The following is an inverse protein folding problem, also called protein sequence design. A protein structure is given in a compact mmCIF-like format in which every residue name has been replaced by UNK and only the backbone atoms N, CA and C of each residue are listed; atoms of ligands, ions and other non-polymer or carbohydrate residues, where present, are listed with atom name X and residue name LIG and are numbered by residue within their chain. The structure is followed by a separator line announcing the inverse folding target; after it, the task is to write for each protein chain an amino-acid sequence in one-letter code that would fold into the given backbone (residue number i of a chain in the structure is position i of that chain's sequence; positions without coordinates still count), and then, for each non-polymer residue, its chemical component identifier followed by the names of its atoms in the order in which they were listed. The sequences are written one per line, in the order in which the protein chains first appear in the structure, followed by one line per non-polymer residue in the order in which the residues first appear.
data_IF_151190227427
#
_entry.id   IF_151190227427
#
_cell.length_a   1.000
_cell.length_b   1.000
_cell.length_c   1.000
_cell.angle_alpha   90.00
_cell.angle_beta   90.00
_cell.angle_gamma   90.00
#
_symmetry.space_group_name_H-M   'P 1'
#
loop_
_entity.id
_entity.type
_entity.pdbx_description
1 polymer ?
#
# COMPACT_ATOMS: atom_id res chain seq x y z
N UNK A 1 -4.51 47.91 19.71
CA UNK A 1 -3.68 46.84 19.50
C UNK A 1 -4.05 45.43 20.02
N UNK A 2 -4.47 44.80 19.16
CA UNK A 2 -5.12 43.41 19.34
C UNK A 2 -4.44 42.32 19.53
N UNK A 3 -4.68 41.77 20.42
CA UNK A 3 -3.58 40.24 20.68
C UNK A 3 -4.06 39.14 19.75
N UNK A 4 -2.74 38.95 19.65
CA UNK A 4 -2.78 37.99 18.69
C UNK A 4 -3.76 36.31 19.32
N UNK A 5 -4.03 36.11 18.58
CA UNK A 5 -5.25 34.42 18.84
C UNK A 5 -4.55 33.45 19.22
N UNK A 6 -4.36 32.67 19.65
CA UNK A 6 -3.65 31.13 19.98
C UNK A 6 -4.27 30.55 18.95
N UNK A 7 -3.62 30.05 17.93
CA UNK A 7 -4.26 29.06 17.07
C UNK A 7 -3.73 28.22 17.81
N UNK A 8 -5.15 26.98 18.06
CA UNK A 8 -5.16 25.83 18.55
C UNK A 8 -4.27 24.70 18.69
N UNK A 9 -3.87 23.95 19.04
CA UNK A 9 -2.54 22.97 18.70
C UNK A 9 -3.25 22.06 17.96
N UNK A 10 -2.74 21.81 16.79
CA UNK A 10 -2.91 20.72 15.99
C UNK A 10 -3.10 19.40 16.47
N UNK A 11 -3.51 18.80 15.99
CA UNK A 11 -3.61 17.04 16.43
C UNK A 11 -2.55 16.25 16.49
N UNK A 12 -2.39 15.60 18.05
CA UNK A 12 -1.00 15.11 17.93
C UNK A 12 -0.36 14.31 17.30
N UNK A 13 0.62 14.17 17.03
CA UNK A 13 1.15 13.38 15.77
C UNK A 13 0.32 11.90 16.06
N UNK A 14 0.19 10.99 15.08
CA UNK A 14 -0.71 9.79 14.61
C UNK A 14 0.06 8.42 15.40
N UNK A 15 1.69 8.58 15.11
CA UNK A 15 2.61 7.79 15.09
C UNK A 15 2.82 7.57 16.68
N UNK A 16 1.65 6.26 16.95
CA UNK A 16 1.99 5.45 18.20
C UNK A 16 0.73 4.84 18.98
N UNK A 17 -0.52 5.95 18.37
CA UNK A 17 -1.90 5.91 18.67
C UNK A 17 -1.87 4.54 19.04
N UNK A 18 -2.04 3.78 17.74
CA UNK A 18 -2.62 2.31 16.70
C UNK A 18 -1.61 1.48 17.22
N UNK A 19 -1.79 1.28 18.80
CA UNK A 19 -1.22 0.36 19.90
C UNK A 19 -0.34 -0.66 19.40
N UNK A 20 0.55 -0.90 18.70
CA UNK A 20 1.60 -2.33 18.26
C UNK A 20 1.41 -3.35 17.99
N UNK A 21 0.08 -3.35 17.82
CA UNK A 21 -0.47 -4.79 17.09
C UNK A 21 -1.31 -4.56 15.69
N UNK A 22 -0.91 -5.71 14.82
CA UNK A 22 -1.37 -5.55 13.09
C UNK A 22 -2.97 -5.34 13.06
N UNK A 23 -3.72 -5.63 14.28
CA UNK A 23 -5.12 -5.23 13.90
C UNK A 23 -5.41 -4.09 14.09
N UNK A 24 -4.49 -3.33 15.20
CA UNK A 24 -5.15 -1.65 15.35
C UNK A 24 -4.42 -0.74 14.50
N UNK A 25 -3.10 -1.55 13.79
CA UNK A 25 -2.53 -0.83 12.84
C UNK A 25 -3.36 -0.78 11.41
N UNK A 26 -4.18 -1.81 11.54
CA UNK A 26 -5.43 -1.71 10.30
C UNK A 26 -6.86 -1.16 10.54
N UNK A 27 -7.01 -1.13 11.54
CA UNK A 27 -8.41 -0.70 12.17
C UNK A 27 -8.07 0.65 11.54
N UNK A 28 -7.01 1.84 12.16
CA UNK A 28 -6.85 2.87 11.63
C UNK A 28 -6.40 3.38 10.51
N UNK A 29 -5.34 2.33 9.70
CA UNK A 29 -6.17 2.58 7.87
C UNK A 29 -6.90 2.85 7.45
N UNK A 30 -7.71 1.50 8.00
CA UNK A 30 -9.24 1.70 7.61
C UNK A 30 -9.80 2.91 8.25
N UNK A 31 -10.15 3.28 8.68
CA UNK A 31 -10.75 4.40 9.44
C UNK A 31 -10.22 5.50 8.92
N UNK A 32 -8.30 5.66 8.45
CA UNK A 32 -8.66 6.72 7.24
C UNK A 32 -9.03 6.79 6.13
N UNK A 33 -9.07 5.60 5.55
CA UNK A 33 -10.23 5.33 3.86
C UNK A 33 -11.66 6.01 4.52
N UNK A 34 -12.35 5.44 5.61
CA UNK A 34 -13.50 6.13 5.91
C UNK A 34 -13.38 7.36 5.78
N UNK A 35 -12.31 8.02 6.12
CA UNK A 35 -12.88 9.79 5.90
C UNK A 35 -12.44 10.09 5.03
N UNK A 36 -11.58 9.37 4.45
CA UNK A 36 -11.34 10.29 2.83
C UNK A 36 -12.50 10.20 1.99
N UNK A 37 -13.74 8.81 1.83
CA UNK A 37 -14.47 8.35 1.06
C UNK A 37 -15.51 9.63 1.99
N UNK A 38 -15.76 9.68 3.16
CA UNK A 38 -16.36 10.73 3.81
C UNK A 38 -16.40 12.37 3.11
N UNK A 39 -15.55 12.29 2.65
CA UNK A 39 -14.85 13.66 2.43
C UNK A 39 -14.62 14.36 3.51
N UNK A 40 -14.20 13.45 4.78
CA UNK A 40 -13.82 14.48 6.12
C UNK A 40 -12.05 14.05 6.32
N UNK A 41 -11.52 14.26 5.12
CA UNK A 41 -10.00 13.91 5.74
C UNK A 41 -9.79 15.07 7.25
N UNK A 42 -9.01 14.60 8.30
CA UNK A 42 -8.31 15.49 9.33
C UNK A 42 -7.02 15.52 9.47
N UNK A 43 -6.04 14.53 8.31
CA UNK A 43 -4.99 14.99 8.25
C UNK A 43 -4.57 16.23 6.70
N UNK A 44 -3.42 16.98 7.18
CA UNK A 44 -3.42 17.53 6.20
C UNK A 44 -1.96 17.81 5.58
N UNK A 45 -1.09 18.11 4.62
CA UNK A 45 0.00 17.79 4.19
C UNK A 45 0.92 19.01 3.86
N UNK A 46 0.83 20.15 5.13
CA UNK A 46 1.36 21.30 5.26
C UNK A 46 2.81 20.94 5.61
N UNK A 47 3.60 22.35 5.67
CA UNK A 47 5.17 22.20 5.99
C UNK A 47 4.70 22.31 7.50
N UNK A 48 4.12 22.65 7.95
CA UNK A 48 4.02 22.76 9.81
C UNK A 48 3.47 20.56 10.10
N UNK A 49 2.90 20.51 9.13
CA UNK A 49 2.86 18.81 9.85
C UNK A 49 4.19 18.04 9.31
N UNK A 50 5.08 18.46 8.35
CA UNK A 50 6.31 17.79 7.91
C UNK A 50 7.02 18.29 9.00
N UNK A 51 7.29 19.59 9.33
CA UNK A 51 8.57 20.06 10.91
C UNK A 51 8.01 19.32 11.72
N UNK A 52 6.79 18.59 12.47
CA UNK A 52 6.53 17.86 13.41
C UNK A 52 6.63 16.69 13.33
N UNK A 53 6.51 16.04 11.91
CA UNK A 53 7.06 14.56 11.95
C UNK A 53 8.82 14.86 12.23
N UNK A 54 9.34 16.09 11.69
CA UNK A 54 10.81 15.82 11.49
C UNK A 54 11.43 16.32 12.61
N UNK A 55 10.78 16.41 14.07
CA UNK A 55 11.36 16.46 15.39
C UNK A 55 11.73 15.28 15.87
N UNK A 56 11.57 14.60 15.55
CA UNK A 56 11.87 13.49 16.44
C UNK A 56 12.02 11.78 15.34
N UNK A 57 12.36 10.79 16.11
CA UNK A 57 12.37 9.39 15.62
C UNK A 57 11.00 8.78 14.51
N UNK A 58 11.32 8.58 13.28
CA UNK A 58 10.23 7.99 12.33
C UNK A 58 9.63 7.17 13.11
N UNK A 59 8.24 6.63 13.51
CA UNK A 59 6.94 5.71 14.09
C UNK A 59 6.55 5.27 12.83
N UNK A 60 6.38 4.62 12.01
CA UNK A 60 5.17 4.37 11.53
C UNK A 60 4.84 3.24 11.79
N UNK A 61 3.63 2.72 11.54
CA UNK A 61 2.44 1.67 12.10
C UNK A 61 2.00 1.05 10.72
N UNK A 62 2.47 1.20 9.90
CA UNK A 62 2.53 0.19 8.59
C UNK A 62 3.25 0.79 7.52
N UNK A 63 3.45 -0.13 6.29
CA UNK A 63 4.41 -0.28 5.44
C UNK A 63 3.18 -0.87 4.24
N UNK A 64 2.82 0.33 2.96
CA UNK A 64 1.75 -0.22 1.72
C UNK A 64 2.69 -0.21 0.76
N UNK A 65 2.63 -1.56 0.11
CA UNK A 65 3.08 -1.88 -1.34
C UNK A 65 1.86 -1.39 -2.24
N UNK A 66 2.12 0.14 -2.87
CA UNK A 66 1.08 0.18 -4.10
C UNK A 66 1.70 0.32 -5.66
N UNK A 67 0.61 0.66 -6.32
CA UNK A 67 1.25 1.47 -7.91
C UNK A 67 1.70 2.99 -7.78
N UNK A 68 2.49 2.89 -8.83
CA UNK A 68 2.89 4.43 -9.23
C UNK A 68 1.32 5.26 -9.93
N UNK A 69 0.24 4.42 -10.25
CA UNK A 69 -0.52 5.24 -11.03
C UNK A 69 -0.83 6.42 -10.24
N UNK A 70 -0.59 7.63 -10.98
CA UNK A 70 -0.90 8.98 -10.50
C UNK A 70 -2.04 9.21 -9.42
N UNK A 71 -3.04 8.08 -10.14
CA UNK A 71 -4.51 8.00 -9.06
C UNK A 71 -4.78 7.81 -7.90
N UNK A 72 -3.30 7.40 -7.58
CA UNK A 72 -3.32 6.25 -6.04
C UNK A 72 -2.35 6.64 -5.26
N UNK A 73 -2.42 7.79 -4.71
CA UNK A 73 -1.94 8.83 -3.57
C UNK A 73 -2.36 7.91 -2.30
N UNK A 74 -1.28 6.69 -2.12
CA UNK A 74 -2.04 5.95 -0.46
C UNK A 74 -1.84 6.95 0.36
N UNK A 75 -1.26 7.96 0.29
CA UNK A 75 -1.17 8.56 1.77
C UNK A 75 -2.88 9.55 2.06
N UNK A 76 -3.11 10.15 0.69
CA UNK A 76 -4.36 10.07 0.67
C UNK A 76 -5.34 9.58 0.84
N UNK A 77 -5.47 8.58 0.22
CA UNK A 77 -6.17 7.69 0.37
C UNK A 77 -6.87 7.20 1.26
N UNK A 78 -5.31 6.99 2.47
CA UNK A 78 -5.35 6.55 3.99
C UNK A 78 -6.12 7.50 5.11
N UNK A 79 -5.96 8.44 4.29
CA UNK A 79 -5.63 10.00 5.57
C UNK A 79 -4.61 10.00 6.15
N UNK A 80 -3.60 10.03 6.06
CA UNK A 80 -2.46 9.88 6.89
C UNK A 80 -1.45 10.64 6.77
N UNK A 81 -0.47 11.27 7.53
CA UNK A 81 0.37 12.31 7.53
C UNK A 81 1.35 11.86 7.93
N UNK A 82 2.33 12.89 7.59
CA UNK A 82 3.85 12.62 8.00
C UNK A 82 4.38 11.70 9.01
N UNK A 83 5.37 10.53 8.23
CA UNK A 83 5.59 9.59 9.42
C UNK A 83 4.95 8.85 10.11
N UNK A 84 3.62 8.70 9.49
CA UNK A 84 2.91 7.60 10.09
C UNK A 84 2.75 6.69 9.67
N UNK A 85 2.92 6.32 8.47
CA UNK A 85 2.92 5.05 7.48
C UNK A 85 4.32 5.34 6.54
N UNK A 86 5.06 4.28 5.90
CA UNK A 86 5.97 4.25 4.77
C UNK A 86 4.93 3.45 4.18
N UNK A 87 5.77 4.52 2.48
CA UNK A 87 4.66 3.94 1.20
C UNK A 87 5.54 3.59 0.06
N UNK A 88 5.56 2.47 -0.49
CA UNK A 88 6.69 1.71 -1.54
C UNK A 88 6.00 2.16 -2.96
N UNK A 89 5.68 2.12 -4.02
CA UNK A 89 5.35 2.29 -5.62
C UNK A 89 5.87 1.64 -6.60
N UNK A 90 5.85 0.64 -7.37
CA UNK A 90 6.21 0.54 -8.05
C UNK A 90 4.99 0.57 -9.52
N UNK A 91 5.34 -0.15 -10.49
CA UNK A 91 4.58 -0.82 -11.35
C UNK A 91 3.92 -2.12 -11.15
N UNK A 92 2.21 -1.51 -11.35
CA UNK A 92 1.38 -2.91 -10.81
C UNK A 92 2.14 -3.48 -9.35
N UNK A 93 2.65 -2.87 -8.27
CA UNK A 93 3.08 -3.01 -7.14
C UNK A 93 3.85 -4.21 -7.25
N UNK A 94 4.64 -4.25 -8.23
CA UNK A 94 5.68 -5.12 -8.12
C UNK A 94 6.67 -5.75 -6.99
N UNK A 95 6.86 -6.79 -6.70
CA UNK A 95 7.58 -6.98 -5.66
C UNK A 95 8.97 -7.85 -6.08
N UNK A 96 10.13 -6.45 -6.29
CA UNK A 96 11.30 -6.82 -6.47
C UNK A 96 12.43 -6.82 -5.22
N UNK A 97 13.82 -7.51 -5.49
CA UNK A 97 14.67 -7.32 -4.67
C UNK A 97 14.69 -6.00 -3.45
N UNK A 98 14.54 -4.61 -4.27
CA UNK A 98 14.72 -3.56 -3.56
C UNK A 98 13.78 -3.57 -2.94
N UNK A 99 12.26 -3.43 -3.61
CA UNK A 99 11.12 -3.35 -2.60
C UNK A 99 11.13 -4.61 -1.69
N UNK A 100 11.51 -5.52 -1.80
CA UNK A 100 11.63 -6.32 -0.93
C UNK A 100 12.20 -6.41 0.51
N UNK A 101 13.75 -5.92 0.27
CA UNK A 101 14.75 -5.40 1.19
C UNK A 101 14.07 -4.19 1.69
N UNK A 102 13.24 -2.95 1.48
CA UNK A 102 12.80 -2.01 1.89
C UNK A 102 11.72 -2.49 3.22
N UNK A 103 10.54 -3.40 2.75
CA UNK A 103 9.68 -4.31 3.84
C UNK A 103 10.74 -4.93 5.04
N UNK A 104 11.42 -5.50 4.36
CA UNK A 104 12.17 -5.98 5.58
C UNK A 104 12.95 -5.10 6.47
N UNK A 105 13.16 -4.10 6.00
CA UNK A 105 13.87 -2.52 6.92
C UNK A 105 12.67 -1.99 7.94
N UNK A 106 11.77 -1.94 7.16
CA UNK A 106 10.39 -1.66 8.00
C UNK A 106 9.96 -2.19 9.10
N UNK A 107 10.27 -3.39 8.57
CA UNK A 107 9.10 -4.43 9.62
C UNK A 107 10.96 -5.16 10.59
N UNK A 108 11.96 -5.17 10.44
CA UNK A 108 13.39 -5.37 11.09
C UNK A 108 13.60 -4.52 12.06
N UNK A 109 13.52 -2.88 11.20
CA UNK A 109 14.33 -2.09 12.53
C UNK A 109 13.46 -0.71 12.83
N UNK A 110 12.57 -0.79 12.45
CA UNK A 110 10.86 0.05 12.61
C UNK A 110 10.31 -0.81 13.27
N UNK A 111 10.22 -1.88 13.38
CA UNK A 111 9.17 -2.64 14.06
C UNK A 111 7.84 -2.26 13.78
N UNK A 112 7.67 -2.39 12.21
CA UNK A 112 6.35 -2.06 11.96
C UNK A 112 5.34 -3.20 11.73
N UNK A 113 4.05 -3.22 12.09
CA UNK A 113 3.39 -4.59 12.37
C UNK A 113 2.54 -4.84 11.13
N UNK A 114 2.14 -4.12 10.32
CA UNK A 114 1.42 -4.44 9.15
C UNK A 114 2.41 -3.97 7.83
N UNK A 115 2.12 -4.95 6.96
CA UNK A 115 2.27 -4.77 5.93
C UNK A 115 0.89 -4.90 4.72
N UNK A 116 0.29 -3.43 3.93
CA UNK A 116 -0.55 -4.01 2.94
C UNK A 116 -0.36 -3.67 1.54
N UNK A 117 -0.49 -5.07 0.89
CA UNK A 117 -0.45 -4.79 -0.93
C UNK A 117 -1.45 -4.06 -1.11
N UNK A 118 -1.37 -2.89 -1.96
CA UNK A 118 -3.10 -2.42 -2.57
C UNK A 118 -2.48 -2.66 -4.18
N UNK A 119 -3.81 -3.23 -4.47
CA UNK A 119 -3.76 -3.78 -5.78
C UNK A 119 -4.93 -2.06 -6.26
N UNK A 120 -5.40 -1.91 -7.39
CA UNK A 120 -6.89 -0.92 -8.10
C UNK A 120 -6.79 -1.21 -9.13
N UNK A 121 -7.90 -0.99 -9.07
CA UNK A 121 -8.54 -0.79 -10.61
C UNK A 121 -8.03 -0.31 -11.95
N UNK A 122 -8.28 -0.83 -13.02
CA UNK A 122 -7.85 -0.80 -13.88
C UNK A 122 -6.16 0.46 -14.33
N UNK A 123 -5.85 -0.96 -13.62
CA UNK A 123 -3.95 -0.95 -13.54
C UNK A 123 -3.37 -1.05 -14.73
N UNK A 124 -2.58 0.21 -15.49
CA UNK A 124 -1.94 -0.15 -16.24
C UNK A 124 -1.14 -0.86 -16.42
N UNK A 125 -0.33 -1.41 -15.76
CA UNK A 125 0.72 -2.89 -15.14
C UNK A 125 0.22 -3.83 -15.65
N UNK A 126 -0.84 -4.10 -15.36
CA UNK A 126 -1.51 -5.70 -15.38
C UNK A 126 -2.08 -5.76 -16.73
N UNK A 127 -2.90 -4.51 -17.08
CA UNK A 127 -3.25 -4.30 -18.58
C UNK A 127 -1.84 -4.90 -19.33
N UNK A 128 -0.86 -4.24 -19.40
CA UNK A 128 -0.02 -4.33 -20.47
C UNK A 128 0.26 -5.92 -20.38
N UNK A 129 0.44 -6.70 -19.25
CA UNK A 129 0.81 -8.16 -19.09
C UNK A 129 -0.54 -8.84 -19.63
N UNK A 130 -1.88 -8.28 -19.63
CA UNK A 130 -2.98 -8.77 -20.11
C UNK A 130 -2.78 -9.00 -21.59
N UNK A 131 -2.41 -7.96 -22.71
CA UNK A 131 -1.64 -7.46 -23.39
C UNK A 131 -0.51 -7.96 -24.34
N UNK A 132 0.35 -8.44 -23.49
CA UNK A 132 1.57 -9.29 -23.55
C UNK A 132 1.28 -10.27 -23.72
N UNK A 133 0.28 -11.08 -23.65
CA UNK A 133 0.11 -12.53 -23.08
C UNK A 133 -0.71 -13.26 -24.31
N UNK A 134 -1.95 -12.02 -24.45
CA UNK A 134 -3.04 -12.32 -25.78
C UNK A 134 -2.27 -11.80 -27.30
N UNK A 135 -1.63 -11.14 -27.05
CA UNK A 135 -0.50 -10.51 -28.39
C UNK A 135 0.66 -11.21 -28.89
N UNK A 136 1.22 -12.45 -27.60
CA UNK A 136 2.53 -12.38 -27.78
C UNK A 136 3.86 -12.36 -27.97
N UNK A 137 3.82 -10.76 -27.30
CA UNK A 137 4.76 -9.93 -27.38
C UNK A 137 4.61 -9.36 -26.94
N UNK A 138 6.06 -9.36 -25.78
CA UNK A 138 6.73 -8.87 -24.98
C UNK A 138 6.77 -7.09 -25.03
N UNK A 139 6.71 -6.38 -24.21
CA UNK A 139 6.88 -4.81 -24.38
C UNK A 139 8.62 -4.71 -24.15
N UNK A 140 9.69 -4.01 -24.94
CA UNK A 140 10.75 -3.93 -24.54
C UNK A 140 11.37 -3.19 -23.66
N UNK A 141 12.52 -3.12 -23.47
CA UNK A 141 12.89 -2.37 -22.10
C UNK A 141 12.64 -3.08 -20.99
N UNK A 142 12.94 -2.31 -19.16
CA UNK A 142 12.73 -2.72 -18.49
C UNK A 142 11.03 -2.37 -17.93
N UNK A 143 9.85 -2.44 -18.92
CA UNK A 143 8.38 -2.71 -19.21
C UNK A 143 8.66 -4.47 -18.94
N UNK A 144 9.49 -4.74 -19.77
CA UNK A 144 9.19 -6.56 -19.84
C UNK A 144 9.41 -7.24 -18.44
N UNK A 145 10.05 -6.51 -17.71
CA UNK A 145 10.12 -7.05 -16.03
C UNK A 145 9.06 -7.01 -15.37
N UNK A 146 8.17 -6.02 -15.94
CA UNK A 146 6.90 -5.61 -14.81
C UNK A 146 5.96 -6.48 -15.36
N UNK A 147 6.06 -6.82 -16.59
CA UNK A 147 5.32 -7.90 -17.47
C UNK A 147 5.44 -9.16 -17.06
N UNK A 148 6.76 -9.80 -16.97
CA UNK A 148 7.07 -11.04 -16.41
C UNK A 148 6.68 -11.17 -15.05
N UNK A 149 6.51 -10.34 -13.92
CA UNK A 149 6.62 -10.43 -12.52
C UNK A 149 5.28 -10.56 -12.57
N UNK A 150 4.22 -9.74 -13.08
CA UNK A 150 2.74 -10.12 -13.74
C UNK A 150 2.06 -10.86 -14.09
N UNK A 151 2.82 -11.54 -15.35
CA UNK A 151 2.37 -12.61 -15.72
C UNK A 151 1.88 -13.82 -15.31
N UNK A 152 2.13 -14.54 -14.51
CA UNK A 152 1.78 -15.58 -13.53
C UNK A 152 0.44 -15.45 -12.97
N UNK A 153 0.09 -13.83 -12.57
CA UNK A 153 -1.38 -13.68 -12.29
C UNK A 153 -2.29 -13.58 -13.15
N UNK A 154 -1.91 -13.11 -14.53
CA UNK A 154 -2.52 -13.43 -15.84
C UNK A 154 -3.42 -14.82 -16.01
N UNK A 155 -1.62 -15.91 -15.96
CA UNK A 155 -1.85 -16.84 -16.72
C UNK A 155 -2.89 -17.72 -15.90
N UNK A 156 -2.52 -17.44 -14.09
CA UNK A 156 -3.62 -18.50 -13.67
C UNK A 156 -4.90 -18.09 -13.46
N UNK A 157 -5.30 -17.43 -14.13
CA UNK A 157 -6.97 -16.34 -14.28
C UNK A 157 -7.39 -16.71 -15.83
N UNK A 158 -6.30 -17.01 -16.68
CA UNK A 158 -6.55 -17.24 -17.74
C UNK A 158 -6.93 -15.85 -18.89
N UNK A 159 -5.99 -15.64 -19.96
CA UNK A 159 -5.70 -14.79 -20.48
C UNK A 159 -6.96 -14.01 -21.33
N UNK A 160 -7.57 -15.48 -21.96
CA UNK A 160 -9.10 -15.33 -22.88
C UNK A 160 -10.41 -15.01 -22.07
N UNK A 161 -10.52 -15.07 -20.63
CA UNK A 161 -11.42 -14.56 -20.14
C UNK A 161 -12.22 -13.46 -19.92
N UNK A 162 -13.18 -12.74 -20.20
CA UNK A 162 -13.30 -11.25 -20.35
C UNK A 162 -13.20 -10.56 -19.37
N UNK A 163 -13.13 -10.72 -18.55
CA UNK A 163 -12.67 -10.50 -17.41
C UNK A 163 -10.96 -10.97 -16.41
N UNK A 164 -10.23 -10.96 -17.48
CA UNK A 164 -8.97 -11.16 -17.04
C UNK A 164 -8.08 -10.37 -16.48
N UNK A 165 -8.26 -8.69 -17.16
CA UNK A 165 -7.85 -7.48 -16.08
C UNK A 165 -8.45 -8.09 -14.87
N UNK A 166 -9.77 -7.74 -14.55
CA UNK A 166 -9.51 -6.76 -12.96
C UNK A 166 -9.74 -8.49 -12.26
N UNK A 167 -9.40 -9.94 -12.76
CA UNK A 167 -9.24 -11.18 -11.94
C UNK A 167 -7.31 -10.88 -11.63
N UNK A 168 -7.15 -10.85 -12.80
CA UNK A 168 -5.64 -10.27 -12.81
C UNK A 168 -4.87 -9.57 -11.73
N UNK A 169 -5.75 -8.43 -11.72
CA UNK A 169 -5.44 -7.22 -10.52
C UNK A 169 -5.38 -8.16 -9.34
N UNK A 170 -6.40 -9.06 -8.67
CA UNK A 170 -7.13 -9.18 -7.26
C UNK A 170 -5.70 -10.75 -7.44
N UNK A 171 -5.40 -11.42 -8.87
CA UNK A 171 -4.76 -12.63 -8.40
C UNK A 171 -3.46 -12.01 -7.85
N UNK A 172 -2.44 -10.81 -8.53
CA UNK A 172 -1.32 -10.61 -8.44
C UNK A 172 -1.38 -9.69 -6.72
N UNK A 173 -1.93 -9.19 -6.46
CA UNK A 173 -2.30 -8.64 -5.24
C UNK A 173 -2.10 -10.07 -4.02
N UNK A 174 -3.16 -11.10 -4.15
CA UNK A 174 -2.65 -12.28 -3.72
C UNK A 174 -1.08 -13.15 -3.68
N UNK A 175 -0.68 -13.14 -4.53
CA UNK A 175 0.64 -13.57 -5.07
C UNK A 175 1.67 -12.79 -3.90
N UNK A 176 1.51 -11.43 -4.34
CA UNK A 176 2.65 -10.84 -3.72
C UNK A 176 2.32 -10.77 -2.19
N UNK A 177 0.83 -10.89 -1.54
CA UNK A 177 1.03 -11.60 -0.22
C UNK A 177 1.59 -12.50 0.40
N UNK A 178 1.23 -13.25 -0.47
CA UNK A 178 1.39 -14.93 -0.52
C UNK A 178 3.58 -15.12 -0.55
N UNK A 179 4.06 -14.17 -1.44
CA UNK A 179 5.20 -14.02 -1.52
C UNK A 179 5.84 -13.54 -0.05
N UNK A 180 5.31 -12.41 0.55
CA UNK A 180 5.55 -11.81 1.22
C UNK A 180 5.68 -12.14 3.01
N UNK A 181 4.62 -13.26 3.12
CA UNK A 181 4.34 -14.29 4.08
C UNK A 181 5.13 -15.22 4.17
N UNK A 182 5.70 -15.53 2.91
CA UNK A 182 6.60 -16.96 3.01
C UNK A 182 8.12 -16.31 3.26
N UNK A 183 8.56 -15.09 3.32
CA UNK A 183 9.53 -14.61 2.69
C UNK A 183 10.75 -14.86 4.29
N UNK A 184 11.93 -15.18 3.96
CA UNK A 184 12.52 -15.88 5.51
C UNK A 184 12.53 -14.87 6.56
N UNK A 185 12.65 -14.03 6.38
CA UNK A 185 12.38 -12.32 7.65
C UNK A 185 11.07 -12.08 8.08
N UNK A 186 10.22 -12.43 7.14
CA UNK A 186 8.70 -11.97 7.36
C UNK A 186 8.12 -13.05 7.84
N UNK A 187 7.80 -14.20 7.58
CA UNK A 187 7.39 -15.54 7.83
C UNK A 187 7.54 -15.84 9.46
N UNK A 188 8.55 -15.69 10.10
CA UNK A 188 8.41 -15.52 11.76
C UNK A 188 7.53 -14.73 12.22
N UNK A 189 7.81 -13.51 12.47
CA UNK A 189 6.52 -12.27 12.86
C UNK A 189 5.05 -12.39 12.37
N UNK A 190 4.93 -13.10 11.12
CA UNK A 190 3.61 -13.55 10.79
C UNK A 190 3.19 -14.91 11.69
N UNK A 191 3.91 -15.88 11.31
CA UNK A 191 3.42 -16.92 12.93
C UNK A 191 3.63 -16.40 13.90
N UNK A 192 4.21 -15.83 14.51
CA UNK A 192 4.12 -15.54 15.61
C UNK A 192 2.90 -14.17 16.09
N UNK A 193 2.24 -13.74 15.38
CA UNK A 193 0.80 -12.80 15.02
C UNK A 193 1.68 -11.62 15.34
N UNK A 194 2.91 -11.04 15.07
CA UNK A 194 3.28 -9.34 15.09
C UNK A 194 3.35 -8.59 13.91
N UNK A 195 3.15 -9.53 12.88
CA UNK A 195 3.36 -8.52 11.56
C UNK A 195 1.67 -9.39 11.00
N UNK A 196 1.04 -8.58 10.14
CA UNK A 196 0.04 -9.36 9.48
C UNK A 196 0.61 -8.50 7.93
N UNK A 197 0.67 -9.32 6.85
CA UNK A 197 0.73 -8.98 5.38
C UNK A 197 -0.86 -9.48 4.60
N UNK A 198 -1.32 -8.19 4.40
CA UNK A 198 -2.38 -8.22 3.92
C UNK A 198 -2.78 -7.93 2.79
N UNK A 199 -3.64 -8.23 1.86
CA UNK A 199 -4.31 -7.47 0.75
C UNK A 199 -5.47 -6.29 0.18
N UNK A 200 -5.41 -5.82 -0.52
CA UNK A 200 -6.72 -5.22 -0.47
C UNK A 200 -6.52 -4.16 -1.68
N UNK A 201 -7.87 -4.23 -2.40
CA UNK A 201 -7.94 -3.17 -3.37
C UNK A 201 -8.89 -1.89 -3.56
N UNK A 202 -8.29 -1.34 -4.11
CA UNK A 202 -8.59 -0.03 -4.28
C UNK A 202 -9.94 0.65 -5.37
N UNK A 203 -10.73 1.17 -5.23
CA UNK A 203 -11.91 1.86 -6.09
C UNK A 203 -11.53 2.91 -6.56
N UNK A 204 -11.14 3.27 -8.01
CA UNK A 204 -11.23 4.62 -8.41
C UNK A 204 -12.16 5.47 -8.70
N UNK A 205 -13.34 4.71 -8.34
CA UNK A 205 -14.88 5.20 -8.52
C UNK A 205 -14.83 6.10 -7.24
N UNK A 206 -15.16 4.89 -6.48
CA UNK A 206 -15.98 5.57 -4.96
C UNK A 206 -14.63 5.96 -3.78
N UNK A 207 -13.10 5.50 -4.42
CA UNK A 207 -12.16 5.89 -3.06
C UNK A 207 -12.12 4.76 -2.22
N UNK A 208 -13.14 3.68 -1.93
CA UNK A 208 -12.89 2.58 -1.23
C UNK A 208 -11.56 1.51 -1.24
N UNK A 209 -11.49 1.38 0.07
CA UNK A 209 -10.77 -0.30 -0.34
C UNK A 209 -11.21 -0.89 0.63
N UNK A 210 -11.31 -2.15 -0.37
CA UNK A 210 -11.74 -3.63 0.32
C UNK A 210 -10.61 -4.40 0.37
N UNK A 211 -10.40 -4.95 1.45
CA UNK A 211 -9.83 -6.08 2.07
C UNK A 211 -9.95 -7.56 0.96
N UNK A 212 -8.90 -7.89 0.65
CA UNK A 212 -9.27 -9.33 0.20
C UNK A 212 -9.07 -10.65 1.23
N UNK A 213 -9.69 -11.38 0.94
CA UNK A 213 -9.75 -12.30 1.66
C UNK A 213 -8.44 -13.76 0.72
N UNK A 214 -7.76 -13.93 1.56
CA UNK A 214 -6.49 -15.20 1.36
C UNK A 214 -6.75 -16.45 1.20
#
# INVERSE_FOLDING_TARGET
MGSPQATPPGPAPAGRAAGGTPRAALAELLAGNRRFVSGQPVHGHDVTAAAAAASGDQQPYAVLLGCIDSRVPLEAIFDQTFGSICVIRTGGHVLDRAVLGSIEYVVGELGVPLVVVLGHERCGAVASAVDALRGGRSPDGALAHLVEQIAPAVTEVGVDDPRAHPLAVRRHVLRTVAALRADDLLAGPVAAGRLAVVGALYDLATGEVALLEA
#
